data_IF_476389531424
#
_entry.id   IF_476389531424
#
_cell.length_a   1.000
_cell.length_b   1.000
_cell.length_c   1.000
_cell.angle_alpha   90.00
_cell.angle_beta   90.00
_cell.angle_gamma   90.00
#
_symmetry.space_group_name_H-M   'P 1'
#
loop_
_entity.id
_entity.type
_entity.pdbx_description
1 polymer ?
#
# COMPACT_ATOMS: atom_id res chain seq x y z
N UNK A 1 14.07 -16.49 -12.52
CA UNK A 1 13.55 -16.81 -11.18
C UNK A 1 14.30 -16.61 -10.42
N UNK A 2 14.21 -16.39 -9.18
CA UNK A 2 15.00 -16.50 -8.39
C UNK A 2 15.27 -17.86 -7.79
N UNK A 3 15.01 -18.71 -8.20
CA UNK A 3 15.09 -20.54 -7.86
C UNK A 3 16.77 -20.12 -9.44
N UNK A 4 17.14 -19.33 -10.10
CA UNK A 4 18.12 -19.34 -11.09
C UNK A 4 19.97 -19.09 -10.35
N UNK A 5 19.58 -18.39 -8.94
CA UNK A 5 20.76 -18.30 -8.81
C UNK A 5 21.30 -19.71 -7.54
N UNK A 6 23.10 -19.35 -6.99
CA UNK A 6 23.10 -19.97 -6.34
C UNK A 6 22.21 -19.96 -4.77
N UNK A 7 22.76 -20.97 -3.77
CA UNK A 7 21.57 -21.22 -2.60
C UNK A 7 22.19 -19.61 -1.87
N UNK A 8 23.02 -19.40 -1.66
CA UNK A 8 23.72 -18.19 -0.88
C UNK A 8 23.28 -16.30 -1.38
N UNK A 9 22.93 -16.70 -3.03
CA UNK A 9 22.39 -15.39 -3.28
C UNK A 9 20.77 -15.20 -3.26
N UNK A 10 20.33 -17.19 -3.15
CA UNK A 10 18.65 -17.09 -3.02
C UNK A 10 18.42 -16.83 -1.51
N UNK A 11 19.13 -17.39 -0.51
CA UNK A 11 18.66 -16.79 0.79
C UNK A 11 18.84 -15.15 1.14
N UNK A 12 19.92 -14.66 0.77
CA UNK A 12 20.05 -13.03 0.63
C UNK A 12 18.91 -12.38 -0.17
N UNK A 13 18.43 -12.83 -0.74
CA UNK A 13 17.07 -12.64 -1.82
C UNK A 13 16.12 -12.34 -0.60
N UNK A 14 15.93 -13.55 -0.25
CA UNK A 14 15.22 -13.84 0.87
C UNK A 14 14.71 -12.51 2.25
N UNK A 15 16.16 -12.80 2.68
CA UNK A 15 15.72 -11.51 3.29
C UNK A 15 15.92 -10.17 2.98
N UNK A 16 16.10 -9.84 1.89
CA UNK A 16 16.34 -8.32 0.83
C UNK A 16 14.44 -8.28 0.35
N UNK A 17 13.80 -9.18 0.45
CA UNK A 17 12.96 -8.85 -0.91
C UNK A 17 12.02 -7.90 0.64
N UNK A 18 11.75 -8.55 1.49
CA UNK A 18 10.72 -7.91 3.07
C UNK A 18 11.38 -6.42 3.11
N UNK A 19 12.46 -6.62 3.27
CA UNK A 19 13.13 -4.96 3.18
C UNK A 19 12.83 -4.13 1.86
N UNK A 20 13.03 -4.48 0.70
CA UNK A 20 13.00 -3.56 0.19
C UNK A 20 10.84 -3.37 -0.30
N UNK A 21 10.32 -4.16 0.30
CA UNK A 21 9.18 -4.11 0.26
C UNK A 21 8.69 -2.94 1.33
N UNK A 22 9.55 -3.16 2.44
CA UNK A 22 9.22 -1.73 3.48
C UNK A 22 10.10 -0.68 3.16
N UNK A 23 10.79 -0.77 2.26
CA UNK A 23 11.07 0.33 1.99
C UNK A 23 10.45 1.11 1.00
N UNK A 24 9.58 0.59 -0.26
CA UNK A 24 8.75 0.88 -1.41
C UNK A 24 7.64 1.50 -0.36
N UNK A 25 6.92 0.87 0.90
CA UNK A 25 5.57 1.26 1.25
C UNK A 25 5.57 2.72 2.17
N UNK A 26 7.66 2.57 2.31
CA UNK A 26 7.52 3.93 3.44
C UNK A 26 8.54 4.82 3.07
N UNK A 27 9.08 5.16 1.98
CA UNK A 27 9.25 5.77 1.12
C UNK A 27 9.20 6.47 -0.19
N UNK A 28 8.97 5.59 -1.19
CA UNK A 28 8.46 5.72 -2.67
C UNK A 28 6.96 4.65 -3.02
N UNK A 29 6.34 4.46 -2.70
CA UNK A 29 5.46 3.63 -2.75
C UNK A 29 4.44 3.68 -4.19
N UNK A 30 4.91 5.06 -5.10
CA UNK A 30 4.67 5.15 -6.51
C UNK A 30 6.26 5.78 -7.05
N UNK A 31 7.17 5.30 -7.56
CA UNK A 31 8.25 5.63 -8.15
C UNK A 31 8.27 6.10 -9.47
N UNK A 32 8.54 7.31 -8.83
CA UNK A 32 8.39 8.15 -10.37
C UNK A 32 9.33 7.94 -11.70
N UNK A 33 10.77 7.87 -10.92
CA UNK A 33 11.77 7.24 -11.92
C UNK A 33 12.15 5.76 -11.51
N UNK A 34 13.23 4.88 -12.88
CA UNK A 34 13.99 3.80 -12.67
C UNK A 34 15.11 4.46 -11.59
N UNK A 35 15.51 5.27 -11.37
CA UNK A 35 16.61 5.49 -10.63
C UNK A 35 16.14 5.45 -9.41
N UNK A 36 15.48 5.87 -8.84
CA UNK A 36 14.88 6.38 -7.25
C UNK A 36 14.45 4.68 -7.20
N UNK A 37 13.72 4.04 -7.82
CA UNK A 37 13.30 2.63 -7.82
C UNK A 37 14.45 1.56 -7.77
N UNK A 38 15.56 1.82 -8.28
CA UNK A 38 16.79 1.19 -7.90
C UNK A 38 17.59 1.50 -6.64
N UNK A 39 17.24 2.98 -6.13
CA UNK A 39 18.07 2.99 -5.07
C UNK A 39 17.79 2.16 -3.97
N UNK A 40 16.20 2.09 -3.76
CA UNK A 40 15.57 1.38 -2.76
C UNK A 40 16.11 0.17 -2.98
N UNK A 41 16.31 -0.53 -4.16
CA UNK A 41 16.69 -1.92 -4.07
C UNK A 41 18.62 -1.87 -3.61
N UNK A 42 19.34 -1.05 -4.17
CA UNK A 42 20.37 -0.98 -3.15
C UNK A 42 20.47 -1.12 -1.96
N UNK A 43 19.81 -0.18 -1.59
CA UNK A 43 19.44 -0.09 -0.25
C UNK A 43 19.08 -1.43 0.54
N UNK A 44 17.98 -1.78 0.01
CA UNK A 44 17.48 -3.30 0.60
C UNK A 44 18.57 -4.36 0.42
N UNK A 45 19.08 -4.33 -0.55
CA UNK A 45 20.55 -5.42 -0.52
C UNK A 45 21.47 -4.63 0.24
N UNK A 46 21.85 -3.57 0.50
CA UNK A 46 23.00 -3.59 1.60
C UNK A 46 22.38 -3.68 2.96
N UNK A 47 21.44 -3.45 3.25
CA UNK A 47 20.90 -3.69 4.81
C UNK A 47 21.00 -4.66 4.76
N UNK A 48 20.18 -6.02 3.99
CA UNK A 48 20.32 -7.40 3.67
C UNK A 48 21.65 -8.52 4.20
N UNK A 49 22.47 -7.40 3.15
CA UNK A 49 23.92 -8.06 3.23
C UNK A 49 24.93 -7.63 4.84
N UNK A 50 24.41 -6.70 5.34
CA UNK A 50 24.83 -6.32 6.25
C UNK A 50 24.27 -7.23 7.42
N UNK A 51 22.90 -7.55 7.52
CA UNK A 51 22.40 -8.63 8.35
C UNK A 51 22.68 -10.10 8.31
N UNK A 52 23.12 -10.74 6.86
CA UNK A 52 23.83 -11.76 6.72
C UNK A 52 25.00 -12.15 6.94
N UNK A 53 25.94 -11.11 6.71
CA UNK A 53 27.27 -11.15 6.67
C UNK A 53 27.97 -11.52 5.82
N UNK A 54 27.00 -11.65 4.61
CA UNK A 54 27.54 -12.13 3.15
C UNK A 54 27.84 -10.31 2.25
N UNK A 55 28.68 -10.19 1.44
CA UNK A 55 28.85 -9.73 -0.05
C UNK A 55 29.07 -9.86 -1.02
N UNK A 56 28.02 -10.44 -1.30
CA UNK A 56 27.06 -10.52 -2.86
C UNK A 56 27.27 -9.10 -3.51
N UNK A 57 27.36 -9.54 -4.97
CA UNK A 57 27.36 -8.06 -5.92
C UNK A 57 26.09 -8.02 -6.69
N UNK A 58 25.52 -6.60 -6.18
CA UNK A 58 24.44 -6.54 -6.47
C UNK A 58 24.16 -6.41 -8.32
N UNK A 59 23.33 -7.52 -9.07
CA UNK A 59 23.61 -7.36 -9.90
C UNK A 59 22.05 -6.72 -11.04
N UNK A 60 21.85 -6.15 -11.88
CA UNK A 60 21.27 -5.79 -12.29
C UNK A 60 19.67 -6.47 -12.50
N UNK A 61 19.97 -8.09 -12.83
CA UNK A 61 18.84 -8.93 -12.94
C UNK A 61 18.26 -9.11 -11.55
N UNK A 62 19.25 -8.86 -10.32
CA UNK A 62 18.81 -8.85 -8.97
C UNK A 62 17.43 -7.77 -8.55
N UNK A 63 18.21 -6.50 -9.29
CA UNK A 63 17.48 -5.27 -9.40
C UNK A 63 16.21 -5.41 -9.74
N UNK A 64 16.27 -5.89 -11.10
CA UNK A 64 14.81 -6.09 -11.56
C UNK A 64 14.20 -7.19 -10.87
N UNK A 65 14.48 -8.31 -10.28
CA UNK A 65 13.56 -9.11 -9.41
C UNK A 65 13.13 -8.35 -8.37
N UNK A 66 13.73 -7.28 -7.34
CA UNK A 66 13.49 -6.85 -6.10
C UNK A 66 12.08 -5.95 -6.57
N UNK A 67 12.35 -4.91 -7.96
CA UNK A 67 11.39 -3.80 -8.44
C UNK A 67 10.05 -4.73 -8.52
N UNK A 68 9.81 -5.99 -9.12
CA UNK A 68 8.54 -6.52 -9.28
C UNK A 68 7.76 -7.02 -7.88
N UNK A 69 8.29 -6.55 -6.92
CA UNK A 69 7.58 -6.11 -5.43
C UNK A 69 7.16 -4.85 -5.08
N UNK A 70 7.52 -3.85 -5.95
CA UNK A 70 6.67 -2.63 -5.85
C UNK A 70 5.38 -2.77 -6.30
N UNK A 71 5.06 -3.36 -7.13
CA UNK A 71 3.54 -3.67 -7.48
C UNK A 71 2.92 -4.58 -7.42
N UNK A 72 3.83 -6.11 -6.21
CA UNK A 72 3.03 -6.64 -5.41
C UNK A 72 2.15 -6.12 -4.01
N UNK A 73 3.59 -5.50 -3.64
CA UNK A 73 2.72 -4.78 -2.51
C UNK A 73 2.15 -4.12 -2.49
N UNK A 74 1.49 -3.19 -3.22
CA UNK A 74 0.36 -2.32 -3.77
C UNK A 74 -0.99 -3.26 -4.01
N UNK A 75 -0.76 -4.13 -4.90
CA UNK A 75 -2.09 -5.21 -4.61
C UNK A 75 -2.07 -6.04 -4.33
N UNK A 76 -1.10 -6.22 -2.63
CA UNK A 76 -1.27 -6.86 -1.62
C UNK A 76 -2.54 -5.97 -0.62
N UNK A 77 -1.85 -5.09 -0.48
CA UNK A 77 -2.97 -3.90 -0.23
C UNK A 77 -3.94 -3.12 -0.55
N UNK A 78 -4.43 -3.01 -1.95
CA UNK A 78 -5.34 -3.12 -2.54
C UNK A 78 -6.33 -4.75 -1.96
N UNK A 79 -6.19 -5.57 -2.08
CA UNK A 79 -6.65 -6.76 -2.08
C UNK A 79 -6.97 -6.65 -0.33
N UNK A 80 -6.60 -6.46 0.93
CA UNK A 80 -6.94 -6.30 1.77
C UNK A 80 -7.47 -5.03 2.47
N UNK A 81 -7.58 -3.76 1.62
CA UNK A 81 -8.43 -2.87 1.90
C UNK A 81 -9.70 -3.08 0.80
N UNK A 82 -10.01 -3.63 -0.25
CA UNK A 82 -11.01 -3.91 -0.89
C UNK A 82 -12.08 -4.48 0.65
N UNK A 83 -12.07 -5.60 1.02
CA UNK A 83 -12.97 -6.18 1.94
C UNK A 83 -13.14 -5.61 3.08
N UNK A 84 -11.55 -5.01 3.83
CA UNK A 84 -12.10 -4.00 4.90
C UNK A 84 -12.93 -2.65 4.42
N UNK A 85 -12.94 -2.02 3.58
CA UNK A 85 -13.49 -0.42 2.67
C UNK A 85 -14.96 -1.14 2.86
N UNK A 86 -15.37 -2.50 1.84
CA UNK A 86 -16.62 -2.78 1.98
C UNK A 86 -16.97 -2.72 3.42
N UNK A 87 -16.79 -3.73 4.26
CA UNK A 87 -16.87 -3.60 5.38
C UNK A 87 -17.47 -2.52 6.45
N UNK A 88 -16.51 -1.42 6.39
CA UNK A 88 -16.53 -0.35 7.40
C UNK A 88 -17.08 0.51 6.71
N UNK A 89 -17.68 0.84 5.42
CA UNK A 89 -18.66 1.68 5.00
C UNK A 89 -20.10 0.85 5.00
N UNK A 90 -19.89 -0.46 4.96
CA UNK A 90 -21.75 -1.24 4.62
C UNK A 90 -21.78 -0.84 3.70
N UNK A 91 -20.60 -1.39 2.54
CA UNK A 91 -21.36 -1.38 0.93
C UNK A 91 -21.74 -3.23 0.80
N UNK A 92 -23.05 -3.04 0.02
CA UNK A 92 -23.68 -4.51 -0.80
C UNK A 92 -23.21 -4.86 -1.42
N UNK A 93 -23.26 -6.25 -1.64
CA UNK A 93 -22.82 -7.54 -2.59
C UNK A 93 -24.03 -7.81 -3.38
N UNK A 94 -24.92 -7.26 -2.96
CA UNK A 94 -26.13 -7.50 -3.43
C UNK A 94 -27.06 -7.08 -5.08
N UNK A 95 -27.12 -7.47 -5.96
CA UNK A 95 -27.05 -6.75 -7.09
C UNK A 95 -28.79 -6.10 -6.90
N UNK A 96 -29.44 -6.46 -6.13
CA UNK A 96 -30.44 -5.56 -6.21
C UNK A 96 -30.38 -4.12 -6.48
N UNK A 97 -31.55 -3.50 -7.04
CA UNK A 97 -31.37 -1.72 -8.07
C UNK A 97 -31.33 -1.26 -6.54
N UNK A 98 -31.83 -1.30 -5.53
CA UNK A 98 -31.95 -0.82 -4.01
C UNK A 98 -30.34 -0.51 -3.77
N UNK A 99 -29.52 -2.05 -3.46
CA UNK A 99 -28.45 -2.11 -2.96
C UNK A 99 -27.64 -1.41 -3.61
N UNK A 100 -27.55 -1.33 -5.50
CA UNK A 100 -26.75 -0.83 -6.79
C UNK A 100 -26.83 1.16 -6.14
N UNK A 101 -27.81 1.56 -6.26
CA UNK A 101 -28.08 2.68 -5.71
C UNK A 101 -28.26 3.10 -4.25
N UNK A 102 -28.00 2.48 -3.09
CA UNK A 102 -27.10 2.97 -2.12
C UNK A 102 -25.67 2.71 -2.10
N UNK A 103 -24.98 1.71 -2.75
CA UNK A 103 -23.69 1.74 -2.80
C UNK A 103 -23.29 3.06 -3.88
N UNK A 104 -23.56 3.32 -4.42
CA UNK A 104 -23.38 4.27 -5.84
C UNK A 104 -23.91 5.72 -4.70
N UNK A 105 -24.85 6.19 -4.22
CA UNK A 105 -24.89 7.38 -3.40
C UNK A 105 -23.37 7.30 -1.91
N UNK A 106 -22.86 6.01 -1.75
CA UNK A 106 -22.41 5.88 -0.90
C UNK A 106 -21.30 6.08 -1.03
N UNK A 107 -20.78 5.61 -2.30
CA UNK A 107 -19.51 5.64 -2.75
C UNK A 107 -19.06 7.25 -3.09
N UNK A 108 -20.54 7.76 -3.71
CA UNK A 108 -20.11 9.68 -4.39
C UNK A 108 -20.08 10.52 -3.05
N UNK A 109 -20.75 9.95 -1.77
CA UNK A 109 -20.97 11.21 -0.92
C UNK A 109 -19.16 11.08 -0.43
N UNK A 110 -18.77 9.69 0.34
CA UNK A 110 -17.44 9.36 0.60
C UNK A 110 -16.73 9.90 -0.05
N UNK A 111 -16.56 10.11 -1.38
CA UNK A 111 -15.02 10.97 -2.43
C UNK A 111 -15.79 11.88 -2.00
N UNK A 112 -16.99 12.93 -1.85
CA UNK A 112 -17.36 14.01 -2.23
C UNK A 112 -16.06 14.55 -1.13
N UNK A 113 -15.42 15.91 -1.51
CA UNK A 113 -14.47 17.08 -0.67
C UNK A 113 -13.42 15.88 0.06
N UNK A 114 -13.17 14.03 -0.20
CA UNK A 114 -12.28 13.32 0.29
C UNK A 114 -13.18 12.80 1.74
N UNK A 115 -14.31 12.98 1.94
CA UNK A 115 -15.15 12.67 3.27
C UNK A 115 -14.19 11.16 3.86
N UNK A 116 -14.14 10.36 3.12
CA UNK A 116 -13.57 9.00 3.65
C UNK A 116 -12.09 9.26 4.74
N UNK A 117 -11.50 10.34 4.52
CA UNK A 117 -10.66 10.58 5.93
C UNK A 117 -10.66 10.64 7.09
N UNK A 118 -12.19 10.96 7.11
CA UNK A 118 -12.44 11.29 8.77
C UNK A 118 -12.84 10.10 9.73
N UNK A 119 -13.02 10.14 10.82
CA UNK A 119 -13.27 8.87 11.49
C UNK A 119 -14.55 9.43 11.39
N UNK A 120 -14.93 10.39 11.82
CA UNK A 120 -16.81 10.60 11.46
C UNK A 120 -16.28 11.58 10.31
N UNK A 121 -16.85 10.73 8.79
CA UNK A 121 -17.23 11.44 7.87
C UNK A 121 -18.54 12.20 7.96
N UNK A 122 -19.49 12.27 8.05
CA UNK A 122 -20.87 12.90 8.30
C UNK A 122 -20.87 14.20 9.23
N UNK A 123 -19.86 14.75 10.50
CA UNK A 123 -19.57 15.41 11.15
C UNK A 123 -18.58 15.77 10.74
N UNK A 124 -17.86 15.75 9.41
CA UNK A 124 -16.47 15.85 9.16
C UNK A 124 -15.31 15.90 10.69
N UNK A 125 -15.20 15.35 11.45
CA UNK A 125 -14.50 15.44 12.60
C UNK A 125 -13.43 14.33 12.34
N UNK A 126 -12.25 14.65 12.94
CA UNK A 126 -10.96 13.55 13.34
C UNK A 126 -10.37 13.01 11.82
N UNK A 127 -9.90 14.24 11.26
CA UNK A 127 -9.08 13.72 10.22
C UNK A 127 -8.30 12.97 10.06
N UNK A 128 -7.94 12.01 9.21
CA UNK A 128 -6.92 10.87 9.16
C UNK A 128 -7.28 9.96 10.61
N UNK A 129 -7.81 10.04 10.56
CA UNK A 129 -8.41 9.16 12.64
C UNK A 129 -9.37 8.03 11.94
N UNK A 130 -9.55 7.33 10.89
CA UNK A 130 -10.61 6.72 10.56
C UNK A 130 -9.89 4.84 10.97
N UNK A 131 -10.86 4.55 11.72
CA UNK A 131 -10.27 3.16 12.23
C UNK A 131 -9.76 2.25 11.25
N UNK A 132 -9.98 2.19 10.18
CA UNK A 132 -9.87 1.58 8.65
C UNK A 132 -8.29 1.95 8.78
N UNK A 133 -7.66 2.70 8.79
CA UNK A 133 -5.96 3.20 8.97
C UNK A 133 -5.57 1.93 9.50
N UNK A 134 -6.01 2.29 10.84
CA UNK A 134 -5.19 0.91 12.04
C UNK A 134 -5.35 -0.16 11.14
N UNK A 135 -6.83 -1.08 11.03
CA UNK A 135 -6.81 -2.11 10.39
C UNK A 135 -6.16 -2.20 9.30
N UNK A 136 -5.96 -1.36 8.38
CA UNK A 136 -5.45 -1.67 6.99
C UNK A 136 -3.60 -1.82 7.49
N UNK A 137 -3.09 -1.03 8.49
CA UNK A 137 -1.51 -1.22 9.36
C UNK A 137 -1.70 -2.79 9.80
N UNK A 138 -2.62 -3.00 10.70
CA UNK A 138 -2.65 -4.44 11.46
C UNK A 138 -2.63 -5.37 10.00
N UNK A 139 -3.79 -5.36 9.34
CA UNK A 139 -3.92 -6.72 8.43
C UNK A 139 -2.59 -6.61 7.10
N UNK A 140 -2.17 -5.61 7.03
CA UNK A 140 -0.97 -5.67 6.31
C UNK A 140 0.35 -5.69 6.39
N UNK A 141 0.54 -5.16 7.40
CA UNK A 141 2.16 -5.61 8.34
C UNK A 141 1.98 -5.96 10.01
N UNK A 142 1.16 -6.11 10.70
CA UNK A 142 1.34 -6.87 12.15
C UNK A 142 -0.06 -7.71 12.31
N UNK A 143 -0.20 -8.51 11.10
CA UNK A 143 -1.24 -9.46 11.76
C UNK A 143 -1.06 -10.66 12.58
N UNK A 144 0.34 -10.86 12.49
CA UNK A 144 1.53 -12.18 13.15
C UNK A 144 2.98 -11.59 13.55
N UNK A 145 3.11 -12.73 14.05
CA UNK A 145 4.58 -12.41 14.44
C UNK A 145 5.47 -12.30 13.70
N UNK A 146 5.55 -12.91 12.61
CA UNK A 146 5.99 -13.13 11.48
C UNK A 146 5.99 -12.09 10.32
N UNK A 147 5.30 -11.20 10.32
CA UNK A 147 5.13 -9.61 9.41
C UNK A 147 6.03 -9.00 9.24
N UNK A 148 5.84 -8.26 8.27
CA UNK A 148 7.44 -7.65 8.01
C UNK A 148 7.09 -6.35 9.10
N UNK A 149 6.02 -5.91 9.60
CA UNK A 149 6.24 -4.80 10.69
C UNK A 149 6.23 -5.24 11.61
N UNK A 150 6.59 -6.66 12.34
CA UNK A 150 7.20 -7.28 13.56
C UNK A 150 7.94 -7.74 13.40
N UNK A 151 9.20 -8.02 11.89
CA UNK A 151 10.89 -8.27 11.57
C UNK A 151 10.99 -7.34 11.61
N UNK A 152 10.11 -5.84 10.35
CA UNK A 152 11.25 -4.91 10.69
C UNK A 152 10.81 -3.47 10.84
N UNK A 153 10.24 -3.52 12.21
CA UNK A 153 9.51 -2.49 12.78
C UNK A 153 10.06 -1.43 12.82
N UNK A 154 11.85 -1.03 12.63
CA UNK A 154 12.28 0.11 12.38
C UNK A 154 11.66 1.00 11.18
N UNK A 155 11.30 0.44 10.43
CA UNK A 155 10.65 1.75 9.11
C UNK A 155 9.15 1.50 9.43
N UNK A 156 8.83 0.84 10.58
CA UNK A 156 7.39 1.68 10.86
C UNK A 156 7.28 2.61 12.18
N UNK A 157 8.17 3.10 12.86
CA UNK A 157 8.49 3.27 13.75
C UNK A 157 8.02 4.93 13.72
N UNK A 158 6.52 5.43 14.16
CA UNK A 158 5.69 6.38 13.73
C UNK A 158 5.13 6.26 12.66
N UNK A 159 4.08 6.44 11.85
CA UNK A 159 3.34 5.55 10.50
C UNK A 159 3.96 6.65 9.60
N UNK A 160 4.72 6.31 8.60
CA UNK A 160 5.02 6.92 7.79
C UNK A 160 4.11 7.83 6.88
N UNK A 161 4.19 9.09 6.19
CA UNK A 161 3.39 10.32 5.95
C UNK A 161 2.43 9.35 4.68
N UNK A 162 4.16 9.10 3.69
CA UNK A 162 3.96 7.63 2.50
C UNK A 162 3.04 6.53 3.00
N UNK A 163 3.48 5.67 3.97
CA UNK A 163 2.37 5.09 4.16
C UNK A 163 1.24 5.15 4.29
N UNK A 164 1.05 6.36 5.12
CA UNK A 164 -0.30 6.30 5.03
C UNK A 164 -1.01 7.02 3.78
N UNK A 165 -0.53 7.85 3.06
CA UNK A 165 -0.81 8.65 1.83
C UNK A 165 -1.05 7.28 0.91
N UNK A 166 0.13 6.14 0.89
CA UNK A 166 -0.99 5.08 0.34
C UNK A 166 -1.85 4.12 0.83
N UNK A 167 -2.49 4.37 1.98
CA UNK A 167 -3.48 3.29 2.22
C UNK A 167 -4.98 4.21 2.01
N UNK A 168 -4.48 5.75 1.91
CA UNK A 168 -5.40 6.24 1.64
C UNK A 168 -5.51 6.67 -0.05
N UNK A 169 -5.29 6.51 -0.87
CA UNK A 169 -4.99 5.83 -1.75
C UNK A 169 -5.63 4.84 -2.36
N UNK A 170 -5.39 3.42 -1.60
CA UNK A 170 -5.97 1.92 -1.78
C UNK A 170 -7.32 2.70 -1.41
N UNK A 171 -7.82 3.53 -0.43
CA UNK A 171 -9.42 3.47 0.20
C UNK A 171 -9.80 3.90 -1.06
N UNK A 172 -9.49 4.99 -1.65
CA UNK A 172 -10.02 5.97 -2.67
C UNK A 172 -9.83 4.80 -4.21
N UNK A 173 -9.30 4.21 -4.57
CA UNK A 173 -9.24 3.05 -5.43
C UNK A 173 -10.39 2.06 -5.11
N UNK A 174 -10.78 1.50 -3.85
CA UNK A 174 -11.62 1.02 -3.54
C UNK A 174 -13.04 0.83 -3.72
N UNK A 175 -13.65 2.81 -3.09
CA UNK A 175 -14.56 3.29 -3.76
C UNK A 175 -15.01 3.93 -4.66
N UNK A 176 -13.99 3.84 -5.85
CA UNK A 176 -13.80 3.52 -7.13
C UNK A 176 -14.53 2.20 -7.79
N UNK A 177 -14.28 1.27 -7.43
CA UNK A 177 -15.07 -0.27 -7.97
C UNK A 177 -16.88 -0.22 -7.06
N UNK A 178 -17.45 1.10 -6.63
CA UNK A 178 -18.77 1.26 -6.07
C UNK A 178 -19.26 2.38 -7.00
N UNK A 179 -18.44 3.03 -8.11
CA UNK A 179 -19.29 4.34 -8.23
C UNK A 179 -20.50 3.85 -9.60
N UNK A 180 -20.13 2.65 -10.10
CA UNK A 180 -21.12 2.15 -10.99
C UNK A 180 -22.60 1.57 -10.02
N UNK A 181 -22.42 1.50 -8.80
CA UNK A 181 -23.00 0.18 -8.04
C UNK A 181 -22.90 -0.27 -8.01
N UNK A 182 -22.30 -1.46 -9.26
CA UNK A 182 -22.24 -2.62 -8.85
C UNK A 182 -20.53 -2.53 -8.51
N UNK A 183 -20.07 -3.75 -8.26
CA UNK A 183 -18.43 -4.17 -7.63
C UNK A 183 -18.15 -3.92 -9.16
N UNK A 184 -16.91 -3.86 -9.45
CA UNK A 184 -15.84 -3.14 -10.44
C UNK A 184 -14.81 -3.94 -10.21
N UNK A 185 -13.75 -4.78 -10.70
CA UNK A 185 -12.49 -4.74 -10.90
C UNK A 185 -11.99 -3.96 -11.40
N UNK A 186 -11.41 -2.77 -10.34
CA UNK A 186 -10.56 -1.33 -10.78
C UNK A 186 -9.27 -1.66 -10.85
N UNK A 187 -7.97 -1.87 -11.07
CA UNK A 187 -6.78 -2.00 -11.25
C UNK A 187 -6.38 -0.86 -10.39
N UNK A 188 -5.28 -1.16 -9.72
CA UNK A 188 -4.56 -0.05 -8.84
C UNK A 188 -3.32 -0.35 -9.84
N UNK A 189 -3.38 1.01 -10.92
CA UNK A 189 -2.58 1.15 -11.73
C UNK A 189 -1.55 2.16 -11.61
N UNK A 190 -0.07 2.31 -11.47
CA UNK A 190 0.51 3.42 -10.96
C UNK A 190 0.27 4.61 -11.98
N UNK A 191 0.12 4.44 -13.58
CA UNK A 191 -0.68 5.48 -14.39
C UNK A 191 -2.11 6.04 -13.40
N UNK A 192 -2.78 5.76 -13.14
CA UNK A 192 -3.88 5.95 -12.48
C UNK A 192 -3.88 6.51 -11.19
N UNK A 193 -3.20 5.97 -10.33
CA UNK A 193 -2.86 6.32 -8.87
C UNK A 193 -2.18 6.56 -8.69
N UNK A 194 -1.16 6.91 -9.50
CA UNK A 194 0.13 7.92 -8.70
C UNK A 194 -0.34 9.86 -8.79
N UNK A 195 -1.15 10.22 -9.32
CA UNK A 195 -1.43 11.58 -9.00
C UNK A 195 -2.76 11.47 -7.51
N UNK A 196 -3.34 10.68 -7.71
CA UNK A 196 -4.48 10.44 -6.56
C UNK A 196 -3.40 11.06 -5.12
N UNK A 197 -2.46 9.72 -5.33
CA UNK A 197 -1.15 9.77 -4.34
C UNK A 197 -0.64 11.05 -4.12
N UNK A 198 0.09 11.89 -5.33
CA UNK A 198 0.96 12.91 -4.93
C UNK A 198 -0.28 14.01 -4.32
N UNK A 199 -1.36 14.12 -4.91
CA UNK A 199 -2.54 15.07 -4.20
C UNK A 199 -2.75 14.81 -2.61
N UNK A 200 -3.38 13.61 -2.11
CA UNK A 200 -3.24 13.24 -0.92
C UNK A 200 -1.90 13.29 0.28
N UNK A 201 -0.24 12.86 -0.26
CA UNK A 201 0.84 13.27 0.06
C UNK A 201 0.67 14.88 0.35
N UNK A 202 0.60 15.69 -0.53
CA UNK A 202 1.02 17.14 -0.59
C UNK A 202 -0.51 17.99 0.44
N UNK A 203 -1.61 17.19 0.50
CA UNK A 203 -2.25 17.53 2.00
C UNK A 203 -2.09 17.58 3.31
N UNK A 204 -0.82 15.78 3.47
CA UNK A 204 -0.56 15.76 4.40
C UNK A 204 0.28 16.44 5.05
N UNK A 205 1.52 16.65 4.18
CA UNK A 205 2.50 17.40 4.20
C UNK A 205 2.10 19.48 4.52
N UNK A 206 1.23 19.49 4.02
CA UNK A 206 0.61 20.84 5.35
C UNK A 206 -0.34 20.60 6.56
N UNK A 207 -0.22 19.62 6.56
CA UNK A 207 -1.30 19.28 7.48
C UNK A 207 -0.42 19.30 8.70
N UNK A 208 0.72 18.29 8.99
CA UNK A 208 2.18 18.40 9.61
C UNK A 208 2.94 20.02 9.75
#
# INVERSE_FOLDING_TARGET
KASNFDKVTQDLLAITTPIYRCLVVTQEPFPQTLISETLLAKEAWREASKLAGLTIQLTPLLVKLMMRRTSQVRRELKTKMHTLTASFFGFCTSQSIAAMTHNRNLAESLKDETCFVFKDWEKRSGIYKTGLIQSAVNDMWFANRNDEGMIYNKFFNLLPVELLTLILTAIKCCLDKWIAGVKEDIKFLSTAYTPVYLVHLSSLQRFD
#
